data_IF_391615925190
#
_entry.id   IF_391615925190
#
_cell.length_a   1.000
_cell.length_b   1.000
_cell.length_c   1.000
_cell.angle_alpha   90.00
_cell.angle_beta   90.00
_cell.angle_gamma   90.00
#
_symmetry.space_group_name_H-M   'P 1'
#
loop_
_entity.id
_entity.type
_entity.pdbx_description
1 polymer ?
#
# COMPACT_ATOMS: atom_id res chain seq x y z
N UNK A 1 18.88 -11.11 11.91
CA UNK A 1 17.51 -10.61 11.29
C UNK A 1 16.79 -10.92 10.57
N UNK A 2 15.95 -12.41 10.60
CA UNK A 2 15.08 -12.61 9.29
C UNK A 2 14.33 -11.18 8.85
N UNK A 3 14.90 -10.64 7.73
CA UNK A 3 14.05 -9.67 6.78
C UNK A 3 12.66 -9.91 6.99
N UNK A 4 11.83 -8.91 7.54
CA UNK A 4 10.10 -9.56 7.79
C UNK A 4 9.97 -9.10 6.06
N UNK A 5 9.92 -9.87 4.81
CA UNK A 5 10.08 -9.41 3.64
C UNK A 5 8.47 -9.45 3.23
N UNK A 6 7.27 -9.68 4.25
CA UNK A 6 6.37 -9.09 3.83
C UNK A 6 5.59 -9.19 5.12
N UNK A 7 5.12 -7.86 5.29
CA UNK A 7 3.83 -7.80 6.31
C UNK A 7 2.79 -7.70 5.83
N UNK A 8 2.37 -8.83 6.81
CA UNK A 8 0.58 -9.16 6.50
C UNK A 8 -0.45 -8.36 7.70
N UNK A 9 -1.01 -7.25 6.81
CA UNK A 9 -1.96 -6.45 7.52
C UNK A 9 -3.18 -7.11 7.89
N UNK A 10 -4.25 -6.87 8.94
CA UNK A 10 -5.22 -7.99 8.75
C UNK A 10 -6.68 -6.89 8.02
N UNK A 11 -6.50 -5.74 8.47
CA UNK A 11 -7.67 -5.14 7.91
C UNK A 11 -7.41 -3.03 8.30
N UNK A 12 -7.99 -2.41 6.89
CA UNK A 12 -7.57 -1.07 6.94
C UNK A 12 -8.90 -0.28 6.87
N UNK A 13 -8.90 0.89 7.53
CA UNK A 13 -10.50 1.43 7.53
C UNK A 13 -10.16 1.95 5.66
N UNK A 14 -11.58 2.07 5.09
CA UNK A 14 -11.90 3.30 4.34
C UNK A 14 -13.20 4.17 4.05
N UNK A 15 -12.89 5.16 4.53
CA UNK A 15 -13.95 6.22 4.85
C UNK A 15 -14.83 6.40 3.43
N UNK A 16 -15.66 6.45 3.17
CA UNK A 16 -16.76 7.12 1.54
C UNK A 16 -18.00 7.99 2.16
N UNK A 17 -18.14 8.82 1.58
CA UNK A 17 -19.79 9.83 1.61
C UNK A 17 -20.87 8.74 1.90
N UNK A 18 -21.99 9.12 2.47
CA UNK A 18 -23.31 8.49 2.27
C UNK A 18 -23.45 8.81 1.00
N UNK A 19 -23.66 10.41 0.20
CA UNK A 19 -23.72 10.18 -1.27
C UNK A 19 -22.99 9.29 -2.36
N UNK A 20 -22.09 8.87 -1.68
CA UNK A 20 -20.88 7.96 -2.89
C UNK A 20 -21.07 6.92 -2.98
N UNK A 21 -21.27 6.41 -1.54
CA UNK A 21 -21.91 4.63 -1.11
C UNK A 21 -23.02 4.61 -2.15
N UNK A 22 -23.93 5.62 -1.59
CA UNK A 22 -25.63 5.40 -2.83
C UNK A 22 -25.37 5.38 -4.02
N UNK A 23 -24.57 6.36 -4.41
CA UNK A 23 -23.90 6.02 -6.46
C UNK A 23 -23.37 4.62 -6.83
N UNK A 24 -22.38 4.04 -5.75
CA UNK A 24 -21.62 3.21 -6.52
C UNK A 24 -21.64 1.57 -5.38
N UNK A 25 -22.56 1.43 -4.45
CA UNK A 25 -22.78 0.32 -3.70
C UNK A 25 -22.81 -0.91 -4.69
N UNK A 26 -22.90 -1.33 -6.01
CA UNK A 26 -23.27 -2.19 -6.33
C UNK A 26 -22.44 -2.75 -7.20
N UNK A 27 -21.10 -1.33 -7.74
CA UNK A 27 -19.14 -1.46 -8.27
C UNK A 27 -18.46 -2.03 -7.47
N UNK A 28 -18.91 -2.12 -5.96
CA UNK A 28 -18.20 -1.82 -4.42
C UNK A 28 -17.79 -3.59 -4.55
N UNK A 29 -18.52 -3.99 -5.58
CA UNK A 29 -18.78 -5.96 -5.28
C UNK A 29 -16.66 -6.77 -5.53
N UNK A 30 -16.85 -6.86 -4.01
CA UNK A 30 -15.62 -7.58 -3.63
C UNK A 30 -14.39 -8.09 -4.21
N UNK A 31 -13.84 -7.48 -5.50
CA UNK A 31 -12.75 -7.80 -6.33
C UNK A 31 -11.70 -6.72 -6.32
N UNK A 32 -11.35 -6.36 -4.87
CA UNK A 32 -9.71 -5.43 -4.92
C UNK A 32 -10.00 -4.80 -3.95
N UNK A 33 -10.77 -4.83 -2.77
CA UNK A 33 -11.45 -4.27 -1.48
C UNK A 33 -10.85 -5.62 -0.59
N UNK A 34 -10.28 -6.66 -0.70
CA UNK A 34 -9.91 -7.54 0.12
C UNK A 34 -9.28 -6.93 1.38
N UNK A 35 -9.67 -6.76 2.55
CA UNK A 35 -8.66 -5.98 3.45
C UNK A 35 -8.97 -4.92 3.56
N UNK A 36 -9.66 -4.28 3.15
CA UNK A 36 -10.06 -2.77 2.99
C UNK A 36 -11.76 -3.22 4.19
N UNK A 37 -11.99 -2.22 5.18
CA UNK A 37 -13.44 -1.78 5.73
C UNK A 37 -13.83 -0.87 5.16
N UNK A 38 -15.21 -0.23 4.77
CA UNK A 38 -15.99 1.02 4.74
C UNK A 38 -16.68 1.65 5.74
N UNK A 39 -16.26 2.65 5.90
CA UNK A 39 -16.80 3.62 6.85
C UNK A 39 -17.56 4.42 5.97
N UNK A 40 -18.62 4.32 6.15
CA UNK A 40 -19.90 5.51 5.37
C UNK A 40 -19.70 6.79 6.84
N UNK A 41 -19.41 7.88 6.09
CA UNK A 41 -19.57 9.31 6.86
C UNK A 41 -20.64 10.14 6.56
N UNK A 42 -21.34 10.88 7.43
CA UNK A 42 -22.22 11.53 7.38
C UNK A 42 -21.37 13.00 6.11
N UNK A 43 -22.55 13.80 5.57
CA UNK A 43 -22.15 14.60 4.43
C UNK A 43 -21.48 15.63 5.37
N UNK A 44 -20.19 16.14 4.77
CA UNK A 44 -19.93 17.65 5.66
C UNK A 44 -19.37 18.52 4.60
N UNK A 45 -20.33 19.32 4.02
CA UNK A 45 -19.50 20.42 2.45
C UNK A 45 -18.31 20.89 2.93
N UNK A 46 -17.21 20.58 3.85
CA UNK A 46 -15.59 20.87 4.11
C UNK A 46 -14.98 19.91 4.59
N UNK A 47 -15.62 18.67 4.10
CA UNK A 47 -14.43 17.64 4.04
C UNK A 47 -14.20 16.64 3.27
N UNK A 48 -12.90 16.31 2.83
CA UNK A 48 -12.51 15.31 1.73
C UNK A 48 -13.34 14.09 1.39
N UNK A 49 -13.82 14.04 0.61
CA UNK A 49 -14.83 12.78 0.42
C UNK A 49 -14.83 11.31 1.20
N UNK A 50 -13.43 10.76 1.72
CA UNK A 50 -13.21 9.94 3.03
C UNK A 50 -12.20 10.29 4.21
N UNK A 51 -12.18 9.73 5.20
CA UNK A 51 -11.58 9.49 6.65
C UNK A 51 -10.98 7.88 6.64
N UNK A 52 -9.72 8.35 7.04
CA UNK A 52 -8.87 7.34 7.37
C UNK A 52 -8.08 7.67 8.35
N UNK A 53 -9.01 7.40 10.03
CA UNK A 53 -8.28 7.44 10.94
C UNK A 53 -9.64 7.80 12.02
N UNK A 54 -9.33 8.21 13.50
CA UNK A 54 -10.34 8.86 14.38
C UNK A 54 -10.81 10.22 13.37
N UNK A 55 -11.91 10.17 13.97
CA UNK A 55 -12.86 11.23 12.59
C UNK A 55 -12.71 12.69 13.41
N UNK A 56 -12.24 12.45 14.68
CA UNK A 56 -12.15 13.93 15.73
C UNK A 56 -11.07 14.68 14.71
N UNK A 57 -9.95 13.80 14.19
CA UNK A 57 -8.77 14.65 13.77
C UNK A 57 -8.51 15.03 11.99
N UNK A 58 -8.60 16.37 11.50
CA UNK A 58 -8.76 16.33 10.46
C UNK A 58 -7.37 16.47 9.68
N UNK A 59 -6.45 16.32 9.98
CA UNK A 59 -4.96 16.30 9.43
C UNK A 59 -4.40 15.44 8.85
N UNK A 60 -5.10 14.30 9.96
CA UNK A 60 -4.65 12.54 9.15
C UNK A 60 -5.73 11.82 8.46
N UNK A 61 -6.11 12.92 7.42
CA UNK A 61 -7.26 12.22 6.83
C UNK A 61 -6.50 11.74 5.48
N UNK A 62 -6.76 10.60 4.79
CA UNK A 62 -6.42 10.28 3.20
C UNK A 62 -8.15 10.44 2.70
N UNK A 63 -7.65 10.91 1.35
CA UNK A 63 -8.48 10.93 0.83
C UNK A 63 -8.41 10.41 -1.43
N UNK A 64 -9.63 10.38 -1.57
CA UNK A 64 -9.52 9.67 -3.07
C UNK A 64 -10.88 10.14 -3.49
N UNK A 65 -11.08 9.98 -4.79
CA UNK A 65 -12.39 10.15 -5.32
C UNK A 65 -12.80 8.87 -5.63
N UNK A 66 -14.04 8.30 -5.87
CA UNK A 66 -15.09 7.33 -5.52
C UNK A 66 -14.71 6.47 -6.85
N UNK A 67 -14.11 7.46 -8.12
CA UNK A 67 -14.23 6.96 -9.70
C UNK A 67 -12.63 6.18 -9.18
N UNK A 68 -12.00 6.06 -8.34
CA UNK A 68 -10.99 4.78 -7.84
C UNK A 68 -11.89 3.82 -8.02
N UNK A 69 -13.09 3.36 -6.87
CA UNK A 69 -13.67 2.30 -7.32
C UNK A 69 -14.21 1.48 -8.65
N UNK A 70 -14.15 2.27 -9.43
CA UNK A 70 -14.83 1.84 -10.36
C UNK A 70 -13.91 1.68 -11.94
N UNK A 71 -12.34 1.80 -11.34
CA UNK A 71 -11.21 1.20 -12.20
C UNK A 71 -10.13 0.09 -11.06
N UNK A 72 -10.72 -1.17 -11.75
CA UNK A 72 -9.14 -2.18 -10.71
C UNK A 72 -8.10 -2.09 -10.73
N UNK A 73 -7.53 -0.87 -11.62
CA UNK A 73 -6.14 -0.60 -11.41
C UNK A 73 -5.87 0.48 -10.12
N UNK A 74 -6.87 1.74 -10.48
CA UNK A 74 -6.71 2.66 -9.26
C UNK A 74 -7.24 1.81 -7.78
N UNK A 75 -8.04 0.99 -7.81
CA UNK A 75 -8.45 0.24 -6.82
C UNK A 75 -7.74 -0.50 -6.21
N UNK A 76 -6.62 -1.17 -7.27
CA UNK A 76 -5.50 -2.09 -6.48
C UNK A 76 -4.39 -1.10 -5.95
N UNK A 77 -4.59 0.16 -6.60
CA UNK A 77 -3.23 1.05 -6.18
C UNK A 77 -3.81 1.93 -4.84
N UNK A 78 -5.19 2.05 -4.71
CA UNK A 78 -5.41 2.71 -3.25
C UNK A 78 -5.67 1.64 -1.95
N UNK A 79 -5.78 0.28 -2.55
CA UNK A 79 -5.74 -0.71 -1.71
C UNK A 79 -4.25 -0.80 -1.12
N UNK A 80 -2.97 -0.83 -2.08
CA UNK A 80 -1.72 -1.38 -1.28
C UNK A 80 -1.02 -0.43 -0.36
N UNK A 81 -1.68 1.40 -1.08
CA UNK A 81 -1.20 2.41 -0.27
C UNK A 81 -2.01 2.98 1.09
N UNK A 82 -3.37 2.59 1.22
CA UNK A 82 -3.93 2.20 2.47
C UNK A 82 -3.52 1.48 3.25
N UNK A 83 -3.13 0.19 2.79
CA UNK A 83 -2.39 -0.78 3.94
C UNK A 83 -1.25 -0.34 4.43
N UNK A 84 -0.24 0.60 3.37
CA UNK A 84 0.59 0.93 3.96
C UNK A 84 0.91 1.71 4.81
N UNK A 85 -0.08 2.58 4.50
CA UNK A 85 -0.72 4.20 5.46
C UNK A 85 -0.54 3.58 6.81
N UNK A 86 -1.84 2.43 6.55
CA UNK A 86 -2.50 1.96 8.19
C UNK A 86 -1.02 1.36 9.00
N UNK A 87 -0.15 0.33 8.11
CA UNK A 87 0.83 0.00 9.05
C UNK A 87 2.03 1.04 9.77
N UNK A 88 2.30 2.36 8.52
CA UNK A 88 3.34 3.13 9.42
C UNK A 88 2.75 4.02 10.15
N UNK A 89 1.23 4.04 10.37
CA UNK A 89 0.66 4.84 11.72
C UNK A 89 0.49 4.54 12.48
N UNK A 90 0.56 2.74 12.40
CA UNK A 90 0.32 2.28 13.90
C UNK A 90 2.04 1.21 14.09
N UNK A 91 3.10 1.54 13.58
CA UNK A 91 3.96 1.04 13.96
C UNK A 91 4.57 1.87 15.18
N UNK A 92 5.10 1.15 16.63
CA UNK A 92 6.11 1.85 17.05
C UNK A 92 7.48 2.60 16.76
N UNK A 93 7.56 3.72 17.06
CA UNK A 93 8.97 4.21 16.62
C UNK A 93 10.32 4.64 17.99
N UNK A 94 10.43 3.83 18.60
CA UNK A 94 11.23 4.41 19.79
C UNK A 94 12.56 4.85 19.91
N UNK A 95 12.92 4.51 18.51
CA UNK A 95 14.21 4.92 18.15
C UNK A 95 14.26 4.71 16.63
N UNK A 96 15.87 5.86 16.28
CA UNK A 96 16.01 6.03 14.34
C UNK A 96 16.21 5.05 14.15
N UNK A 97 16.04 3.73 14.36
CA UNK A 97 16.71 2.34 13.61
C UNK A 97 15.15 1.58 13.07
N UNK A 98 14.11 1.62 13.97
CA UNK A 98 12.72 1.42 13.63
C UNK A 98 12.10 2.20 12.62
N UNK A 99 12.80 3.88 12.33
CA UNK A 99 12.46 4.64 11.54
C UNK A 99 12.90 4.08 10.02
N UNK A 100 14.12 3.76 10.29
CA UNK A 100 15.27 3.27 8.99
C UNK A 100 14.36 1.71 8.26
N UNK A 101 13.97 1.41 9.31
CA UNK A 101 13.63 -0.47 8.65
C UNK A 101 12.29 -0.04 8.42
N UNK A 102 11.04 0.78 8.68
CA UNK A 102 9.97 1.34 8.41
C UNK A 102 10.17 1.40 6.77
N UNK A 103 10.87 2.51 6.95
CA UNK A 103 11.39 3.34 5.75
C UNK A 103 11.78 2.38 4.53
N UNK A 104 12.58 1.24 5.13
CA UNK A 104 12.93 0.35 3.88
C UNK A 104 12.09 -0.69 3.33
N UNK A 105 11.20 -0.91 4.01
CA UNK A 105 10.00 -1.35 3.81
C UNK A 105 9.07 -0.64 2.26
N UNK A 106 8.68 0.37 2.79
CA UNK A 106 8.16 1.08 2.59
C UNK A 106 8.83 1.90 1.20
N UNK A 107 10.07 2.35 1.21
CA UNK A 107 10.54 3.12 -0.08
C UNK A 107 10.49 2.70 -1.51
N UNK A 108 10.51 1.87 -2.19
CA UNK A 108 10.05 1.57 -3.69
C UNK A 108 8.67 1.94 -3.83
N UNK A 109 7.46 1.92 -2.64
CA UNK A 109 6.53 1.88 -3.19
C UNK A 109 6.59 3.81 -2.76
N UNK A 110 7.10 4.49 -1.98
CA UNK A 110 7.14 6.03 -1.73
C UNK A 110 7.72 6.45 -3.10
N UNK A 111 9.22 6.21 -3.95
CA UNK A 111 9.77 5.99 -4.65
C UNK A 111 8.90 6.02 -6.27
N UNK A 112 7.79 5.36 -6.26
CA UNK A 112 6.78 5.25 -7.47
C UNK A 112 6.10 6.46 -7.59
N UNK A 113 5.25 6.55 -6.29
CA UNK A 113 4.39 7.54 -6.04
C UNK A 113 4.97 9.01 -6.44
N UNK A 114 5.88 9.21 -5.88
CA UNK A 114 6.89 10.96 -5.67
C UNK A 114 7.75 10.26 -5.36
N UNK A 115 8.78 10.22 -6.67
CA UNK A 115 10.57 9.87 -6.79
C UNK A 115 11.24 10.84 -6.30
N UNK A 116 11.01 11.92 -6.62
CA UNK A 116 12.16 13.22 -5.98
C UNK A 116 12.08 13.26 -4.55
N UNK A 117 10.92 13.41 -4.21
CA UNK A 117 10.73 13.72 -2.51
C UNK A 117 10.89 12.58 -2.07
N UNK A 118 10.49 11.10 -2.35
CA UNK A 118 10.85 9.76 -1.38
C UNK A 118 12.34 9.75 -1.86
N UNK A 119 13.16 10.16 -2.98
CA UNK A 119 14.76 9.88 -2.63
C UNK A 119 15.14 10.94 -1.63
N UNK A 120 14.88 12.28 -1.18
CA UNK A 120 15.19 13.38 -0.66
C UNK A 120 14.77 13.07 0.65
N UNK A 121 13.48 12.74 0.95
CA UNK A 121 13.44 11.75 2.13
C UNK A 121 14.34 11.15 3.13
N UNK A 122 14.65 9.52 2.11
CA UNK A 122 15.20 8.56 2.22
C UNK A 122 17.11 9.39 2.45
N UNK A 123 17.65 10.28 1.96
CA UNK A 123 18.64 11.00 1.91
C UNK A 123 18.26 11.45 3.82
N UNK A 124 17.20 12.14 3.78
CA UNK A 124 17.12 12.97 5.42
C UNK A 124 16.94 12.23 6.34
N UNK A 125 16.47 10.77 6.35
CA UNK A 125 16.77 9.38 7.18
C UNK A 125 17.79 9.34 7.39
N UNK A 126 18.44 8.52 6.69
CA UNK A 126 20.43 8.17 6.49
C UNK A 126 20.86 9.12 7.23
N UNK A 127 20.75 10.38 6.78
CA UNK A 127 21.44 11.48 8.14
C UNK A 127 20.96 12.31 9.41
N UNK A 128 19.89 11.50 9.51
CA UNK A 128 19.28 11.42 11.13
C UNK A 128 20.35 10.95 11.94
N UNK A 129 20.75 11.53 13.23
CA UNK A 129 21.61 10.74 14.17
C UNK A 129 20.79 9.40 14.93
N UNK A 130 21.74 9.30 15.82
CA UNK A 130 21.53 7.80 15.75
C UNK A 130 20.47 8.05 17.30
N UNK A 131 20.32 9.23 18.69
CA UNK A 131 19.94 9.83 19.20
C UNK A 131 18.62 10.50 18.84
N UNK A 132 18.30 10.53 18.15
CA UNK A 132 16.76 11.39 17.49
C UNK A 132 15.66 11.33 18.22
N UNK A 133 15.42 12.37 18.78
CA UNK A 133 14.37 12.15 20.02
C UNK A 133 12.84 11.77 19.22
N UNK A 134 12.13 11.12 19.55
CA UNK A 134 10.49 10.86 19.43
C UNK A 134 9.88 11.62 18.27
N UNK A 135 9.83 13.05 18.85
CA UNK A 135 9.33 13.80 18.57
C UNK A 135 10.15 14.00 16.64
N UNK A 136 11.40 14.27 16.27
CA UNK A 136 11.58 13.93 14.95
C UNK A 136 11.26 12.86 14.47
N UNK A 137 11.28 11.80 14.80
CA UNK A 137 11.32 10.63 14.14
C UNK A 137 9.39 10.36 13.99
N UNK A 138 8.42 11.39 14.63
CA UNK A 138 7.14 11.63 14.29
C UNK A 138 7.10 12.64 13.13
N UNK A 139 8.28 13.32 13.28
CA UNK A 139 7.85 14.19 11.59
C UNK A 139 7.89 13.15 10.46
N UNK A 140 9.18 12.46 10.86
CA UNK A 140 9.73 11.51 9.73
C UNK A 140 8.28 10.75 8.91
N UNK A 141 7.66 10.54 10.07
CA UNK A 141 6.52 9.50 9.70
C UNK A 141 5.46 10.28 9.28
N UNK A 142 5.12 11.70 9.63
CA UNK A 142 3.69 12.03 8.99
C UNK A 142 5.02 12.78 7.54
N UNK A 143 5.99 12.74 7.45
CA UNK A 143 6.92 13.13 6.00
C UNK A 143 6.13 11.74 4.85
N UNK A 144 6.39 10.20 5.53
CA UNK A 144 6.13 8.90 5.07
C UNK A 144 4.77 9.04 4.02
N UNK A 145 3.66 9.69 5.30
CA UNK A 145 2.03 9.01 5.45
C UNK A 145 1.75 9.72 4.67
N UNK A 146 2.28 11.55 3.97
CA UNK A 146 1.75 12.24 3.46
C UNK A 146 2.41 11.78 1.70
N UNK A 147 3.87 10.77 1.36
CA UNK A 147 4.20 10.70 0.36
C UNK A 147 2.57 9.32 -0.18
N UNK A 148 2.36 8.35 0.77
CA UNK A 148 1.44 7.57 0.60
C UNK A 148 0.18 7.96 -0.08
N UNK A 149 -0.14 9.20 0.36
CA UNK A 149 -1.38 9.54 -0.44
C UNK A 149 -1.44 10.01 -1.53
N UNK A 150 -0.52 9.91 -2.71
CA UNK A 150 -0.16 10.20 -3.78
C UNK A 150 -0.52 8.92 -4.58
N UNK A 151 -1.69 9.47 -5.70
CA UNK A 151 -1.71 7.98 -6.31
C UNK A 151 -0.41 7.58 -7.22
N UNK A 152 -0.71 6.64 -7.66
CA UNK A 152 0.32 6.32 -8.88
C UNK A 152 -0.10 6.00 -10.48
N UNK A 153 0.05 5.78 -11.38
CA UNK A 153 0.28 6.07 -12.46
C UNK A 153 0.32 4.43 -13.23
N UNK A 154 -0.09 4.24 -14.67
CA UNK A 154 -0.22 3.11 -14.79
C UNK A 154 1.05 2.77 -15.45
N UNK A 155 1.47 3.57 -16.05
CA UNK A 155 3.02 3.54 -16.60
C UNK A 155 4.02 3.01 -15.38
N UNK A 156 3.86 3.89 -14.18
CA UNK A 156 4.74 3.68 -12.95
C UNK A 156 4.64 2.43 -12.11
N UNK A 157 3.61 1.65 -12.35
CA UNK A 157 2.72 1.00 -11.41
C UNK A 157 3.79 -0.30 -12.35
N UNK A 158 3.65 -0.31 -13.83
CA UNK A 158 4.15 -1.27 -15.12
C UNK A 158 5.25 -1.64 -14.78
N UNK A 159 6.31 0.02 -15.02
CA UNK A 159 7.41 -0.25 -14.43
C UNK A 159 7.96 -0.86 -13.10
N UNK A 160 7.28 -0.75 -11.86
CA UNK A 160 8.09 -0.99 -10.26
C UNK A 160 7.36 -2.85 -10.49
N UNK A 161 6.08 -3.37 -11.29
CA UNK A 161 5.71 -4.70 -11.52
C UNK A 161 7.53 -5.27 -12.36
N UNK A 162 7.86 -4.90 -13.49
CA UNK A 162 8.71 -5.42 -14.31
C UNK A 162 10.08 -5.31 -13.51
N UNK A 163 10.29 -4.41 -12.36
CA UNK A 163 11.14 -4.30 -11.75
C UNK A 163 11.48 -5.60 -10.79
N UNK A 164 10.11 -5.80 -9.94
CA UNK A 164 10.09 -6.62 -8.96
C UNK A 164 10.19 -7.92 -9.63
N UNK A 165 9.24 -7.99 -10.68
CA UNK A 165 9.74 -9.32 -11.66
C UNK A 165 10.86 -10.09 -11.59
N UNK A 166 11.50 -8.93 -12.54
CA UNK A 166 12.77 -9.29 -13.01
C UNK A 166 13.56 -9.65 -11.49
N UNK A 167 13.58 -8.73 -10.41
CA UNK A 167 14.10 -9.24 -9.57
C UNK A 167 14.03 -10.46 -8.35
N UNK A 168 12.82 -11.45 -9.05
CA UNK A 168 12.28 -12.37 -8.02
C UNK A 168 12.39 -13.39 -8.71
N UNK A 169 12.76 -13.04 -10.34
CA UNK A 169 12.73 -14.18 -11.34
C UNK A 169 14.27 -14.99 -11.34
N UNK A 170 15.29 -13.52 -10.98
CA UNK A 170 16.78 -13.88 -10.22
C UNK A 170 17.10 -14.69 -9.47
N UNK A 171 16.05 -14.47 -8.17
CA UNK A 171 16.09 -15.36 -7.17
C UNK A 171 15.56 -16.78 -6.80
N UNK A 172 14.47 -16.73 -7.91
CA UNK A 172 13.41 -17.89 -7.94
C UNK A 172 14.26 -19.09 -8.92
N UNK A 173 14.56 -18.32 -10.00
CA UNK A 173 14.06 -19.06 -11.13
C UNK A 173 13.31 -19.88 -11.87
N UNK A 174 12.47 -19.17 -11.15
CA UNK A 174 11.13 -19.75 -11.48
C UNK A 174 9.91 -18.66 -12.15
N UNK A 175 10.43 -18.57 -13.63
CA UNK A 175 9.19 -17.60 -14.33
C UNK A 175 7.62 -17.81 -13.77
N UNK A 176 7.25 -16.74 -14.44
CA UNK A 176 5.50 -16.78 -14.45
C UNK A 176 5.31 -16.58 -15.70
N UNK A 177 4.78 -17.42 -16.74
CA UNK A 177 4.28 -17.24 -17.85
C UNK A 177 3.32 -16.60 -18.58
N UNK A 178 2.94 -15.87 -17.34
CA UNK A 178 1.56 -15.29 -17.49
C UNK A 178 1.83 -13.69 -17.32
N UNK A 179 3.01 -13.14 -16.74
CA UNK A 179 3.72 -11.71 -16.65
C UNK A 179 4.25 -11.81 -18.38
N UNK A 180 4.10 -10.24 -18.40
CA UNK A 180 4.37 -10.46 -19.94
C UNK A 180 5.43 -9.21 -20.36
N UNK A 181 5.78 -9.27 -20.82
CA UNK A 181 7.63 -8.31 -20.86
C UNK A 181 6.91 -7.22 -21.56
N UNK A 182 6.69 -5.75 -20.69
CA UNK A 182 6.47 -4.21 -21.47
C UNK A 182 7.18 -4.02 -22.50
N UNK A 183 7.80 -4.59 -23.51
CA UNK A 183 8.67 -4.76 -24.42
C UNK A 183 7.47 -5.15 -25.57
N UNK A 184 6.32 -6.16 -24.95
CA UNK A 184 5.56 -6.83 -25.68
C UNK A 184 4.13 -5.93 -26.30
N UNK A 185 4.10 -4.66 -25.63
CA UNK A 185 3.15 -4.14 -25.84
C UNK A 185 2.53 -3.57 -24.72
N UNK A 186 1.93 -2.55 -24.47
CA UNK A 186 0.85 -2.40 -23.06
C UNK A 186 -0.63 -3.19 -22.81
N UNK A 187 -0.16 -3.69 -22.38
CA UNK A 187 -1.42 -4.93 -21.53
C UNK A 187 -1.77 -4.14 -20.08
N UNK A 188 -3.35 -3.22 -20.39
CA UNK A 188 -3.80 -2.67 -19.84
C UNK A 188 -4.90 -3.57 -18.79
N UNK A 189 -5.71 -4.17 -19.78
CA UNK A 189 -6.30 -5.12 -19.25
C UNK A 189 -5.43 -6.08 -18.60
N UNK A 190 -4.58 -6.76 -18.38
CA UNK A 190 -3.83 -7.55 -17.69
C UNK A 190 -2.76 -7.12 -16.79
N UNK A 191 -2.60 -5.90 -16.64
CA UNK A 191 -1.84 -5.69 -15.20
C UNK A 191 -2.33 -5.61 -14.18
N UNK A 192 -3.53 -5.77 -13.87
CA UNK A 192 -4.40 -5.79 -12.40
C UNK A 192 -3.71 -7.42 -11.81
N UNK A 193 -4.04 -8.76 -12.57
CA UNK A 193 -4.29 -10.13 -12.54
C UNK A 193 -2.30 -10.18 -12.60
N UNK A 194 -1.72 -9.77 -13.41
CA UNK A 194 -0.53 -9.71 -13.11
C UNK A 194 0.46 -9.22 -11.88
N UNK A 195 -0.01 -7.97 -11.46
CA UNK A 195 -0.20 -7.80 -9.78
C UNK A 195 -0.42 -8.51 -8.90
N UNK A 196 -1.74 -9.06 -8.76
CA UNK A 196 -1.85 -10.22 -7.80
C UNK A 196 -1.43 -11.59 -7.91
N UNK A 197 -0.93 -12.02 -9.11
CA UNK A 197 0.19 -13.33 -9.41
C UNK A 197 1.44 -12.96 -8.25
N UNK A 198 1.96 -11.87 -8.59
CA UNK A 198 3.45 -11.52 -7.67
C UNK A 198 2.60 -11.45 -6.38
N UNK A 199 1.95 -10.54 -6.03
CA UNK A 199 1.56 -10.70 -4.23
C UNK A 199 1.31 -11.86 -3.94
N UNK A 200 0.27 -12.64 -4.94
CA UNK A 200 0.49 -14.08 -4.16
C UNK A 200 1.55 -15.09 -4.25
N UNK A 201 2.55 -14.84 -5.10
CA UNK A 201 3.61 -15.71 -4.92
C UNK A 201 4.91 -14.94 -4.50
N UNK A 202 4.72 -13.76 -4.34
CA UNK A 202 5.72 -13.19 -2.99
C UNK A 202 5.37 -13.61 -1.46
N UNK A 203 3.85 -14.21 -1.62
CA UNK A 203 3.38 -14.30 -0.11
C UNK A 203 3.90 -16.12 0.11
N UNK A 204 3.39 -16.86 -1.18
CA UNK A 204 3.79 -17.93 -1.38
C UNK A 204 5.26 -18.80 -0.83
N UNK A 205 6.56 -16.97 -1.32
CA UNK A 205 7.65 -17.92 -1.29
C UNK A 205 8.58 -16.68 -0.23
N UNK A 206 7.82 -16.12 0.14
CA UNK A 206 8.01 -15.16 1.52
C UNK A 206 9.38 -14.04 0.52
N UNK A 207 8.83 -13.80 -0.71
CA UNK A 207 9.99 -12.55 -1.22
C UNK A 207 9.15 -11.06 -1.12
N UNK A 208 10.11 -10.25 -0.73
CA UNK A 208 9.47 -8.56 -1.05
C UNK A 208 9.19 -8.13 -1.83
N UNK A 209 7.99 -7.92 -2.23
CA UNK A 209 7.36 -7.11 -2.90
C UNK A 209 7.31 -5.75 -3.48
N UNK A 210 8.01 -4.95 -3.47
CA UNK A 210 8.36 -3.49 -3.11
C UNK A 210 7.29 -2.76 -3.65
N UNK A 211 6.63 -2.98 -4.63
CA UNK A 211 5.34 -2.38 -5.21
C UNK A 211 4.35 -2.45 -4.12
N UNK A 212 3.81 -3.68 -3.51
CA UNK A 212 2.85 -3.08 -2.28
C UNK A 212 3.63 -4.47 -1.34
N UNK A 213 4.10 -3.55 -0.37
CA UNK A 213 5.12 -3.94 0.67
C UNK A 213 4.56 -4.03 1.80
N UNK A 214 2.95 -4.14 2.35
CA UNK A 214 2.18 -4.40 3.13
C UNK A 214 1.01 -5.23 2.54
N UNK A 215 0.73 -5.83 2.50
CA UNK A 215 -0.37 -7.17 2.31
C UNK A 215 -1.53 -7.44 3.38
N UNK A 216 -2.73 -7.91 2.20
CA UNK A 216 -3.56 -8.67 3.52
C UNK A 216 -3.56 -10.03 3.25
N UNK A 217 -3.85 -10.44 3.83
CA UNK A 217 -4.00 -12.24 4.28
C UNK A 217 -5.06 -12.33 5.35
N UNK A 218 -6.49 -12.92 4.87
CA UNK A 218 -7.26 -13.28 5.34
C UNK A 218 -7.02 -14.36 6.62
N UNK A 219 -7.42 -13.92 7.50
CA UNK A 219 -7.18 -14.94 8.21
C UNK A 219 -8.14 -16.33 8.45
N UNK A 220 -7.56 -17.61 7.70
CA UNK A 220 -8.53 -18.05 7.55
C UNK A 220 -9.14 -19.20 9.10
N UNK A 221 -10.30 -19.30 9.33
CA UNK A 221 -10.20 -19.70 10.73
C UNK A 221 -9.73 -21.26 10.98
N UNK A 222 -8.83 -21.41 12.32
CA UNK A 222 -8.73 -22.58 12.58
C UNK A 222 -9.05 -23.36 12.71
N UNK A 223 -9.64 -24.17 12.04
CA UNK A 223 -10.53 -25.10 12.36
C UNK A 223 -9.99 -26.15 13.66
N UNK A 224 -10.04 -26.36 14.56
CA UNK A 224 -9.56 -27.34 15.71
C UNK A 224 -10.32 -28.07 14.98
N UNK A 225 -9.54 -29.13 14.82
CA UNK A 225 -9.95 -30.36 14.61
C UNK A 225 -9.26 -30.98 15.69
N UNK A 226 -10.23 -30.83 16.82
CA UNK A 226 -10.47 -31.41 18.22
C UNK A 226 -10.31 -33.25 18.04
N UNK A 227 -9.38 -33.75 18.38
CA UNK A 227 -9.50 -34.90 18.75
C UNK A 227 -9.48 -35.75 19.89
#
# INVERSE_FOLDING_TARGET
>A
MDKINIIVHEKAPLGITERDYELHKTSLSSEGLEGIFMVVLEKSEDLPPFILGDSQNKEEVYSSPCSVLEDPLKLWDLKRRILAYHWMKNIPLPHRQSLFESWYILKFLCQELKNVDARQLGRDIAALQSDAGIEVLEEFRQKILSLLKYPSTPEKIRGSLWKNYTNQLKKTHHPLSEIKDPKDGVFEDTLVHELHLLEEEAMKKHIFFGTSPVLYKEKKPVISSQA
#
